data_IF_534231667367
#
_entry.id   IF_534231667367
#
_cell.length_a   1.000
_cell.length_b   1.000
_cell.length_c   1.000
_cell.angle_alpha   90.00
_cell.angle_beta   90.00
_cell.angle_gamma   90.00
#
_symmetry.space_group_name_H-M   'P 1'
#
loop_
_entity.id
_entity.type
_entity.pdbx_description
1 polymer ?
#
# COMPACT_ATOMS: atom_id res chain seq x y z
N UNK A 1 32.22 56.55 -21.91
CA UNK A 1 31.93 55.22 -22.40
C UNK A 1 31.47 53.94 -21.73
N UNK A 2 30.56 53.35 -21.97
CA UNK A 2 29.86 52.03 -21.32
C UNK A 2 30.82 51.12 -20.62
N UNK A 3 30.13 50.71 -19.59
CA UNK A 3 29.11 49.78 -19.52
C UNK A 3 28.17 49.65 -18.36
N UNK A 4 26.90 50.20 -18.04
CA UNK A 4 26.18 49.12 -17.01
C UNK A 4 25.82 48.15 -16.93
N UNK A 5 26.06 47.20 -16.22
CA UNK A 5 25.43 45.95 -15.69
C UNK A 5 24.50 45.36 -14.92
N UNK A 6 23.02 45.84 -15.78
CA UNK A 6 22.21 45.77 -15.12
C UNK A 6 21.78 44.24 -14.88
N UNK A 7 21.37 43.41 -13.53
CA UNK A 7 21.46 42.58 -12.85
C UNK A 7 19.52 42.21 -12.26
N UNK A 8 19.25 42.37 -13.74
CA UNK A 8 17.73 41.84 -13.52
C UNK A 8 17.61 40.38 -13.05
N UNK A 9 17.06 40.31 -11.65
CA UNK A 9 16.89 39.17 -10.82
C UNK A 9 15.76 38.59 -11.57
N UNK A 10 15.77 37.61 -11.81
CA UNK A 10 14.49 36.46 -12.31
C UNK A 10 13.93 36.41 -11.55
N UNK A 11 12.52 36.49 -11.51
CA UNK A 11 11.58 36.28 -10.05
C UNK A 11 11.07 35.08 -10.99
N UNK A 12 11.78 34.16 -10.45
CA UNK A 12 11.10 32.69 -11.26
C UNK A 12 10.11 32.02 -10.02
N UNK A 13 8.88 33.04 -10.56
CA UNK A 13 7.56 32.42 -9.54
C UNK A 13 7.19 31.00 -9.75
N UNK A 14 7.79 30.07 -8.89
CA UNK A 14 6.86 28.57 -8.82
C UNK A 14 5.32 28.73 -8.97
N UNK A 15 4.93 29.14 -10.12
CA UNK A 15 3.52 28.44 -9.92
C UNK A 15 3.78 26.80 -9.95
N UNK A 16 3.32 26.38 -9.05
CA UNK A 16 2.51 24.61 -8.59
C UNK A 16 1.75 25.21 -9.94
N UNK A 17 2.15 24.94 -11.47
CA UNK A 17 1.53 23.77 -12.30
C UNK A 17 0.79 22.35 -11.18
N UNK A 18 -0.36 22.49 -11.18
CA UNK A 18 -0.71 21.38 -11.41
C UNK A 18 -0.10 20.54 -12.72
N UNK A 19 0.59 19.74 -12.15
CA UNK A 19 1.07 18.63 -13.68
C UNK A 19 -0.38 18.29 -13.94
N UNK A 20 -1.02 18.72 -14.85
CA UNK A 20 -1.64 17.87 -15.69
C UNK A 20 -0.39 16.49 -15.95
N UNK A 21 -0.15 15.46 -15.22
CA UNK A 21 0.43 14.78 -15.78
C UNK A 21 0.33 13.88 -16.77
N UNK A 22 1.16 14.66 -18.10
CA UNK A 22 0.56 13.67 -19.28
C UNK A 22 0.96 12.00 -18.98
N UNK A 23 -0.31 11.60 -18.92
CA UNK A 23 -0.10 10.26 -18.81
C UNK A 23 0.18 9.89 -19.84
N UNK A 24 1.73 9.28 -20.01
CA UNK A 24 1.98 8.93 -21.40
C UNK A 24 1.23 7.99 -22.06
N UNK A 25 0.76 8.17 -23.14
CA UNK A 25 0.49 6.57 -24.40
C UNK A 25 1.67 6.16 -25.10
N UNK A 26 1.79 5.01 -25.23
CA UNK A 26 2.83 4.40 -26.14
C UNK A 26 2.34 3.04 -26.76
N UNK A 27 2.36 3.14 -27.56
CA UNK A 27 2.61 1.58 -27.63
C UNK A 27 3.85 0.46 -28.18
N UNK A 28 3.75 -0.30 -27.78
CA UNK A 28 4.79 -1.92 -27.88
C UNK A 28 4.69 -2.86 -28.82
N UNK A 29 5.58 -3.36 -29.98
CA UNK A 29 4.99 -4.71 -30.73
C UNK A 29 6.21 -4.25 -32.29
N UNK A 30 5.75 -5.38 -32.49
CA UNK A 30 6.54 -5.54 -33.32
C UNK A 30 5.72 -5.19 -34.97
N UNK A 31 6.25 -6.24 -36.19
CA UNK A 31 5.43 -6.45 -37.61
C UNK A 31 4.00 -7.24 -37.57
N UNK A 32 4.11 -7.95 -36.56
CA UNK A 32 2.94 -8.91 -36.06
C UNK A 32 2.28 -8.81 -35.38
N UNK A 33 1.94 -9.67 -34.29
CA UNK A 33 0.40 -9.46 -33.70
C UNK A 33 0.70 -9.63 -31.82
N UNK A 34 0.43 -8.90 -31.08
CA UNK A 34 1.20 -8.57 -29.80
C UNK A 34 0.23 -8.16 -28.59
N UNK A 35 0.27 -8.86 -27.59
CA UNK A 35 -0.73 -8.93 -27.16
C UNK A 35 -0.62 -8.80 -25.19
N UNK A 36 -0.85 -8.22 -24.41
CA UNK A 36 -0.70 -8.00 -22.79
C UNK A 36 -1.89 -8.66 -22.11
N UNK A 37 -1.45 -9.16 -21.02
CA UNK A 37 -2.16 -10.09 -20.34
C UNK A 37 -2.38 -9.56 -18.47
N UNK A 38 -1.08 -9.08 -18.58
CA UNK A 38 -1.06 -8.99 -16.95
C UNK A 38 -0.22 -7.42 -16.89
N UNK A 39 -0.24 -6.48 -16.34
CA UNK A 39 0.27 -5.98 -15.96
C UNK A 39 0.24 -5.15 -14.14
N UNK A 40 1.97 -4.82 -13.51
CA UNK A 40 1.95 -4.53 -12.18
C UNK A 40 2.35 -3.49 -12.21
N UNK A 41 2.38 -2.41 -11.32
CA UNK A 41 3.11 -1.02 -11.05
C UNK A 41 4.54 -1.86 -9.45
N UNK A 42 5.85 -1.52 -10.18
CA UNK A 42 6.97 -2.32 -9.12
C UNK A 42 7.10 -1.46 -7.97
N UNK A 43 8.04 -1.52 -7.28
CA UNK A 43 8.03 -1.21 -5.82
C UNK A 43 9.27 0.51 -6.35
N UNK A 44 10.17 0.13 -7.03
CA UNK A 44 10.55 0.92 -7.61
C UNK A 44 9.77 2.73 -8.49
N UNK A 45 8.32 2.00 -8.71
CA UNK A 45 7.85 3.41 -9.25
C UNK A 45 7.07 2.98 -10.39
N UNK A 46 7.81 1.65 -11.36
CA UNK A 46 8.00 1.60 -12.72
C UNK A 46 6.79 0.62 -12.65
N UNK A 47 6.77 -0.33 -13.74
CA UNK A 47 5.87 -1.21 -14.09
C UNK A 47 6.33 -2.52 -15.17
N UNK A 48 5.83 -4.01 -14.32
CA UNK A 48 6.42 -4.92 -14.82
C UNK A 48 5.01 -5.40 -15.92
N UNK A 49 5.18 -5.71 -16.95
CA UNK A 49 4.28 -6.17 -17.83
C UNK A 49 4.54 -7.59 -18.92
N UNK A 50 3.96 -8.44 -18.91
CA UNK A 50 3.60 -10.00 -19.33
C UNK A 50 2.68 -9.60 -20.61
N UNK A 51 3.22 -10.43 -21.45
CA UNK A 51 1.91 -10.54 -22.71
C UNK A 51 2.54 -11.52 -23.46
N UNK A 52 2.35 -11.87 -25.00
CA UNK A 52 2.59 -12.56 -25.93
C UNK A 52 3.09 -11.73 -27.22
N UNK A 53 4.12 -12.29 -27.97
CA UNK A 53 4.14 -11.79 -28.83
C UNK A 53 4.56 -13.03 -30.00
N UNK A 54 4.32 -12.14 -31.40
CA UNK A 54 4.62 -13.66 -32.87
C UNK A 54 5.76 -12.33 -33.59
N UNK A 55 5.84 -11.34 -33.04
CA UNK A 55 7.33 -10.75 -33.91
C UNK A 55 8.90 -11.27 -33.26
N UNK A 56 8.77 -11.63 -32.27
CA UNK A 56 10.20 -11.74 -31.69
C UNK A 56 10.23 -12.90 -30.94
N UNK A 57 11.08 -13.61 -30.47
CA UNK A 57 11.61 -14.77 -29.85
C UNK A 57 12.00 -16.33 -30.98
N UNK A 58 11.82 -17.21 -30.35
CA UNK A 58 11.95 -19.08 -31.19
C UNK A 58 10.90 -19.39 -31.51
N UNK A 59 10.47 -19.73 -32.67
CA UNK A 59 9.71 -20.10 -33.12
C UNK A 59 8.34 -19.64 -33.66
N UNK A 60 7.08 -20.41 -32.80
CA UNK A 60 6.24 -19.66 -32.33
C UNK A 60 5.71 -18.31 -31.60
N UNK A 61 4.43 -18.20 -30.95
CA UNK A 61 4.49 -17.10 -30.10
C UNK A 61 5.06 -17.46 -28.54
N UNK A 62 5.56 -16.14 -28.42
CA UNK A 62 6.74 -16.36 -27.11
C UNK A 62 5.87 -15.56 -26.04
N UNK A 63 6.14 -15.81 -24.94
CA UNK A 63 6.01 -14.87 -23.81
C UNK A 63 6.97 -13.58 -23.74
N UNK A 64 6.60 -12.52 -23.74
CA UNK A 64 7.38 -11.34 -24.03
C UNK A 64 7.28 -10.78 -22.77
N UNK A 65 8.24 -9.82 -22.05
CA UNK A 65 7.96 -9.21 -20.69
C UNK A 65 8.74 -7.91 -21.11
N UNK A 66 8.46 -7.11 -20.25
CA UNK A 66 9.25 -5.54 -20.24
C UNK A 66 8.61 -5.27 -18.99
N UNK A 67 9.97 -4.67 -18.45
CA UNK A 67 10.06 -3.34 -17.67
C UNK A 67 10.47 -2.45 -17.72
N UNK A 68 9.47 -1.61 -17.40
CA UNK A 68 8.86 -0.20 -17.95
C UNK A 68 9.51 0.87 -16.73
N UNK A 69 9.94 2.26 -16.90
CA UNK A 69 9.73 2.92 -15.96
C UNK A 69 8.19 3.46 -15.78
N UNK A 70 8.54 4.83 -15.06
CA UNK A 70 7.56 5.98 -14.76
C UNK A 70 6.85 6.57 -15.24
N UNK A 71 7.85 6.18 -16.55
CA UNK A 71 7.46 7.08 -17.55
C UNK A 71 7.25 6.46 -18.99
N UNK A 72 7.18 5.13 -18.76
CA UNK A 72 6.82 4.00 -20.22
C UNK A 72 7.86 3.82 -20.91
N UNK A 73 9.32 4.42 -20.52
CA UNK A 73 10.32 4.05 -21.10
C UNK A 73 10.85 2.70 -21.23
N UNK A 74 11.39 1.57 -21.90
CA UNK A 74 11.37 0.13 -21.04
C UNK A 74 12.87 0.43 -20.64
N UNK A 75 12.87 0.06 -19.54
CA UNK A 75 14.69 -0.28 -18.71
C UNK A 75 14.77 -1.55 -19.12
N UNK A 76 14.05 -2.99 -19.46
CA UNK A 76 15.12 -4.53 -19.76
C UNK A 76 13.74 -5.01 -20.95
N UNK A 77 13.69 -5.95 -21.64
CA UNK A 77 12.67 -6.56 -22.16
C UNK A 77 13.06 -7.95 -22.72
N UNK A 78 12.44 -8.82 -22.85
CA UNK A 78 13.51 -10.22 -23.18
C UNK A 78 11.91 -11.25 -24.08
N UNK A 79 11.83 -11.79 -24.36
CA UNK A 79 11.17 -12.96 -24.85
C UNK A 79 11.57 -14.08 -23.74
N UNK A 80 10.76 -15.41 -23.57
CA UNK A 80 10.57 -16.56 -23.24
C UNK A 80 9.70 -17.90 -24.12
N UNK A 81 10.34 -18.90 -24.29
CA UNK A 81 9.59 -19.58 -25.39
C UNK A 81 10.75 -20.34 -26.04
N UNK A 82 9.80 -21.44 -26.57
CA UNK A 82 10.71 -23.01 -27.11
C UNK A 82 10.40 -22.20 -28.90
N UNK A 83 9.94 -23.48 -29.39
CA UNK A 83 9.50 -23.49 -31.29
C UNK A 83 8.25 -23.56 -31.51
N UNK A 84 7.16 -23.94 -29.97
CA UNK A 84 5.94 -23.91 -29.99
C UNK A 84 5.40 -22.44 -29.63
N UNK A 85 4.26 -22.38 -29.09
CA UNK A 85 3.33 -21.62 -28.75
C UNK A 85 3.63 -21.50 -27.16
N UNK A 86 3.62 -20.37 -26.71
CA UNK A 86 3.93 -20.11 -24.80
C UNK A 86 2.87 -18.47 -24.80
N UNK A 87 2.10 -18.89 -23.49
CA UNK A 87 0.87 -18.02 -23.41
C UNK A 87 1.58 -17.49 -21.92
N UNK A 88 1.29 -16.07 -21.42
CA UNK A 88 1.24 -16.05 -20.06
C UNK A 88 -0.64 -15.23 -19.75
N UNK A 89 -0.32 -15.36 -18.50
CA UNK A 89 -1.95 -14.66 -17.82
C UNK A 89 -1.16 -13.87 -16.39
N UNK A 90 -0.13 -14.02 -16.16
CA UNK A 90 -0.60 -13.62 -14.68
C UNK A 90 1.54 -13.64 -14.27
N UNK A 91 1.78 -12.16 -13.97
CA UNK A 91 3.07 -11.79 -13.96
C UNK A 91 2.92 -10.99 -11.62
N UNK A 92 3.78 -11.03 -11.20
CA UNK A 92 3.79 -10.86 -10.02
C UNK A 92 4.99 -10.40 -9.67
N UNK A 93 5.52 -9.14 -8.97
CA UNK A 93 6.99 -8.72 -8.49
C UNK A 93 7.16 -9.35 -6.74
N UNK A 94 7.74 -9.99 -6.93
CA UNK A 94 7.92 -10.35 -5.59
C UNK A 94 9.03 -9.81 -4.71
N UNK A 95 8.72 -10.12 -3.17
CA UNK A 95 9.15 -9.18 -2.19
C UNK A 95 10.66 -9.17 -2.06
N UNK A 96 11.58 -10.03 -2.87
CA UNK A 96 13.15 -10.11 -3.03
C UNK A 96 13.37 -8.86 -4.28
N UNK A 97 12.56 -8.32 -5.00
CA UNK A 97 12.47 -7.52 -6.23
C UNK A 97 12.66 -7.86 -7.58
N UNK A 98 12.81 -9.63 -7.87
CA UNK A 98 12.07 -10.20 -8.61
C UNK A 98 10.97 -10.44 -8.92
N UNK A 99 10.31 -11.16 -9.92
CA UNK A 99 9.16 -11.62 -10.54
C UNK A 99 8.78 -13.34 -10.65
N UNK A 100 7.60 -13.56 -10.26
CA UNK A 100 7.14 -14.66 -10.50
C UNK A 100 6.22 -14.72 -11.75
N UNK A 101 5.89 -15.37 -12.55
CA UNK A 101 5.50 -15.63 -13.60
C UNK A 101 4.60 -17.09 -13.97
N UNK A 102 3.37 -16.87 -14.10
CA UNK A 102 2.36 -17.89 -14.56
C UNK A 102 1.98 -17.95 -16.08
N UNK A 103 1.42 -19.09 -16.57
CA UNK A 103 0.99 -19.09 -18.06
C UNK A 103 1.00 -20.63 -18.17
N UNK A 104 1.05 -21.23 -20.07
CA UNK A 104 1.32 -22.39 -20.17
C UNK A 104 2.27 -22.38 -21.52
N UNK A 105 2.92 -23.56 -21.82
CA UNK A 105 3.49 -23.76 -23.06
C UNK A 105 3.69 -24.90 -23.73
N UNK A 106 3.31 -24.82 -24.75
CA UNK A 106 3.37 -26.42 -26.14
C UNK A 106 4.66 -27.10 -26.13
N UNK A 107 5.82 -26.01 -25.69
CA UNK A 107 7.26 -26.67 -26.27
C UNK A 107 7.55 -27.82 -25.01
N UNK A 108 7.12 -27.42 -23.66
CA UNK A 108 7.76 -28.07 -22.66
C UNK A 108 6.57 -28.48 -21.68
N UNK A 109 7.47 -29.36 -21.37
CA UNK A 109 6.20 -30.51 -20.19
C UNK A 109 5.68 -31.97 -20.16
N UNK A 110 4.85 -32.52 -20.01
CA UNK A 110 4.21 -33.36 -20.45
C UNK A 110 2.92 -33.58 -20.95
N UNK A 111 2.82 -34.30 -22.09
CA UNK A 111 1.23 -33.73 -22.46
C UNK A 111 1.43 -32.79 -24.19
N UNK A 112 0.36 -32.29 -24.41
CA UNK A 112 -0.28 -31.26 -25.18
C UNK A 112 0.47 -29.90 -24.93
N UNK A 113 -0.06 -29.14 -23.69
CA UNK A 113 0.41 -27.74 -23.19
C UNK A 113 0.54 -28.20 -21.65
N UNK A 114 1.45 -27.64 -20.94
CA UNK A 114 1.55 -27.45 -19.39
C UNK A 114 1.80 -25.92 -18.86
N UNK A 115 1.44 -26.26 -17.61
CA UNK A 115 1.24 -25.11 -16.52
C UNK A 115 3.15 -24.57 -16.77
N UNK A 116 3.21 -23.31 -16.93
CA UNK A 116 4.94 -23.03 -16.97
C UNK A 116 4.93 -22.41 -15.79
N UNK A 117 5.61 -22.21 -14.72
CA UNK A 117 5.72 -20.87 -14.10
C UNK A 117 7.64 -20.72 -13.48
N UNK A 118 8.02 -19.58 -13.60
CA UNK A 118 8.99 -19.32 -13.93
C UNK A 118 9.52 -18.34 -12.86
N UNK A 119 10.54 -18.06 -12.14
CA UNK A 119 11.10 -17.01 -11.39
C UNK A 119 12.11 -16.52 -12.08
N UNK A 120 11.78 -14.58 -12.16
CA UNK A 120 12.81 -14.08 -12.43
C UNK A 120 13.48 -13.33 -11.49
N UNK A 121 14.68 -12.67 -12.00
CA UNK A 121 15.82 -11.86 -11.00
C UNK A 121 15.19 -10.28 -11.43
N UNK A 122 15.19 -9.16 -10.93
CA UNK A 122 14.91 -8.14 -10.89
C UNK A 122 15.47 -7.69 -12.31
N UNK A 123 16.36 -8.38 -13.37
CA UNK A 123 17.21 -7.33 -14.09
C UNK A 123 16.34 -8.57 -15.79
N UNK A 124 15.68 -9.86 -15.37
CA UNK A 124 14.57 -10.61 -16.37
C UNK A 124 15.84 -12.04 -16.25
N UNK A 125 16.47 -12.29 -15.58
CA UNK A 125 17.40 -13.24 -15.69
C UNK A 125 16.40 -14.25 -14.91
N UNK A 126 16.73 -15.85 -15.13
CA UNK A 126 15.60 -16.73 -14.66
C UNK A 126 16.45 -17.27 -13.71
N UNK A 127 15.78 -17.28 -12.46
CA UNK A 127 16.15 -17.96 -11.42
C UNK A 127 15.77 -19.23 -11.41
N UNK A 128 14.71 -19.49 -12.14
CA UNK A 128 14.59 -21.08 -11.87
C UNK A 128 12.91 -20.91 -12.43
N UNK A 129 12.80 -22.22 -13.40
CA UNK A 129 11.56 -22.38 -14.16
C UNK A 129 11.29 -23.92 -13.99
N UNK A 130 9.66 -24.55 -13.96
CA UNK A 130 9.29 -25.51 -13.59
C UNK A 130 8.09 -26.02 -14.61
N UNK A 131 7.67 -26.94 -15.38
CA UNK A 131 6.24 -27.38 -16.25
C UNK A 131 5.87 -27.99 -15.10
N UNK A 132 4.13 -28.19 -14.87
CA UNK A 132 3.04 -28.50 -14.08
C UNK A 132 2.34 -29.18 -14.82
N UNK A 133 2.21 -30.77 -15.30
CA UNK A 133 0.95 -30.95 -15.63
C UNK A 133 0.73 -32.89 -16.09
N UNK A 134 0.25 -33.26 -16.85
CA UNK A 134 0.27 -34.69 -16.85
C UNK A 134 0.11 -35.26 -18.29
N UNK A 135 -0.81 -35.71 -18.92
CA UNK A 135 -1.24 -36.34 -20.03
C UNK A 135 -1.56 -35.48 -21.11
N UNK A 136 -2.50 -34.83 -20.63
CA UNK A 136 -3.06 -33.66 -21.61
C UNK A 136 -2.65 -32.58 -21.42
N UNK A 137 -3.75 -31.08 -21.84
CA UNK A 137 -3.57 -30.31 -21.66
C UNK A 137 -3.59 -29.33 -20.20
N UNK A 138 -2.65 -28.81 -19.27
CA UNK A 138 -2.47 -27.91 -18.38
C UNK A 138 -2.69 -26.33 -18.48
N UNK A 139 -3.25 -25.56 -17.52
CA UNK A 139 -2.75 -24.14 -17.65
C UNK A 139 -3.02 -23.09 -16.50
N UNK A 140 -2.09 -21.81 -16.62
CA UNK A 140 -2.60 -21.26 -15.20
C UNK A 140 -3.15 -20.06 -15.48
N UNK A 141 -3.74 -19.38 -14.84
CA UNK A 141 -4.10 -18.05 -15.06
C UNK A 141 -3.82 -16.81 -14.14
N UNK A 142 -3.58 -17.74 -12.95
CA UNK A 142 -3.06 -16.67 -11.67
C UNK A 142 -2.12 -17.06 -10.71
N UNK A 143 -1.06 -16.49 -10.47
CA UNK A 143 -0.24 -16.33 -9.67
C UNK A 143 0.26 -15.47 -8.67
N UNK A 144 0.27 -16.22 -6.99
CA UNK A 144 1.21 -14.59 -6.15
C UNK A 144 1.84 -15.63 -5.29
N UNK A 145 2.65 -14.82 -4.69
CA UNK A 145 3.97 -14.64 -3.98
C UNK A 145 2.86 -14.77 -2.36
N UNK A 146 2.56 -15.97 -1.71
CA UNK A 146 2.53 -16.04 -0.15
C UNK A 146 3.13 -15.83 0.62
N UNK A 147 2.38 -15.72 2.24
CA UNK A 147 3.37 -14.28 3.24
C UNK A 147 4.51 -15.73 3.28
N UNK A 148 4.44 -16.78 3.40
CA UNK A 148 5.38 -17.76 4.24
C UNK A 148 6.74 -17.89 2.77
N UNK A 149 6.65 -17.05 1.72
CA UNK A 149 7.56 -16.93 0.10
C UNK A 149 7.53 -17.85 -0.62
N UNK A 150 6.85 -18.83 -0.55
CA UNK A 150 6.26 -19.58 -1.66
C UNK A 150 4.98 -18.99 -2.51
N UNK A 151 4.43 -19.68 -3.47
CA UNK A 151 3.63 -19.17 -4.17
C UNK A 151 2.66 -20.37 -4.56
N UNK A 152 1.18 -19.29 -5.06
CA UNK A 152 -0.20 -19.88 -5.02
C UNK A 152 -0.28 -20.03 -6.63
N UNK A 153 -0.95 -20.88 -7.35
CA UNK A 153 -1.30 -21.26 -8.51
C UNK A 153 -2.91 -21.68 -8.81
N UNK A 154 -3.24 -20.71 -9.52
CA UNK A 154 -4.49 -21.27 -10.22
C UNK A 154 -4.86 -21.51 -11.50
N UNK A 155 -5.83 -22.33 -12.19
CA UNK A 155 -5.77 -22.31 -13.25
C UNK A 155 -6.96 -23.76 -13.69
N UNK A 156 -6.46 -24.54 -14.70
CA UNK A 156 -7.30 -25.88 -15.03
C UNK A 156 -5.85 -26.65 -15.10
N UNK A 157 -7.03 -27.85 -15.40
CA UNK A 157 -6.39 -29.23 -15.93
C UNK A 157 -7.42 -29.86 -16.60
N UNK A 158 -6.67 -30.52 -17.24
CA UNK A 158 -7.53 -31.76 -18.57
C UNK A 158 -7.03 -33.50 -18.33
N UNK A 159 -5.84 -32.75 -17.16
CA UNK A 159 -4.96 -34.19 -16.64
C UNK A 159 -5.56 -34.79 -15.37
N UNK A 160 -6.16 -34.34 -14.48
CA UNK A 160 -6.67 -34.85 -13.54
C UNK A 160 -7.80 -34.64 -12.55
N UNK A 161 -8.57 -35.05 -12.15
CA UNK A 161 -9.72 -34.96 -11.29
C UNK A 161 -10.86 -35.40 -12.34
N UNK A 162 -12.19 -34.96 -11.61
CA UNK A 162 -13.26 -35.83 -11.41
C UNK A 162 -14.14 -35.51 -13.21
N UNK A 163 -13.66 -35.83 -14.08
CA UNK A 163 -15.03 -35.69 -15.76
C UNK A 163 -13.82 -34.65 -16.61
N UNK A 164 -14.68 -33.60 -16.98
CA UNK A 164 -13.78 -33.12 -17.94
C UNK A 164 -13.23 -32.01 -17.35
N UNK A 165 -12.40 -30.96 -18.07
CA UNK A 165 -11.23 -30.19 -17.19
C UNK A 165 -11.59 -29.58 -15.66
N UNK A 166 -11.13 -29.73 -14.73
CA UNK A 166 -10.92 -29.65 -13.43
C UNK A 166 -10.32 -28.42 -13.05
N UNK A 167 -10.94 -27.48 -12.40
CA UNK A 167 -9.96 -26.25 -11.88
C UNK A 167 -9.11 -26.25 -10.59
N UNK A 168 -7.66 -26.40 -11.27
CA UNK A 168 -6.27 -26.78 -10.21
C UNK A 168 -5.81 -25.67 -9.62
N UNK A 169 -5.57 -26.12 -8.41
CA UNK A 169 -4.48 -24.87 -7.50
C UNK A 169 -3.74 -25.97 -6.71
N UNK A 170 -2.35 -25.15 -7.62
CA UNK A 170 -1.01 -25.25 -6.58
C UNK A 170 -0.48 -24.68 -5.77
N UNK A 171 0.01 -25.06 -4.25
CA UNK A 171 0.97 -24.42 -3.35
C UNK A 171 2.15 -24.66 -3.84
N UNK A 172 3.38 -23.95 -3.78
CA UNK A 172 4.64 -24.55 -4.62
C UNK A 172 5.43 -23.83 -3.21
N UNK A 173 6.75 -24.13 -2.88
CA UNK A 173 7.61 -23.78 -2.45
C UNK A 173 8.24 -22.48 -2.72
N UNK A 174 9.01 -21.91 -2.28
CA UNK A 174 10.09 -20.94 -2.80
C UNK A 174 10.88 -21.34 -3.76
N UNK A 175 11.16 -22.52 -4.00
CA UNK A 175 11.92 -22.96 -4.99
C UNK A 175 11.29 -23.85 -6.00
N UNK A 176 10.28 -23.39 -6.29
CA UNK A 176 9.13 -23.84 -7.12
C UNK A 176 8.94 -25.35 -7.08
N UNK A 177 8.70 -26.06 -5.88
CA UNK A 177 8.60 -27.76 -5.24
C UNK A 177 7.02 -27.61 -4.42
N UNK A 178 6.25 -28.34 -5.31
CA UNK A 178 4.93 -28.66 -5.23
C UNK A 178 5.07 -29.26 -3.50
N UNK A 179 3.95 -28.00 -2.71
CA UNK A 179 3.78 -28.40 -1.22
C UNK A 179 2.54 -29.31 -1.25
N UNK A 180 1.34 -28.58 -1.92
CA UNK A 180 0.21 -29.44 -2.12
C UNK A 180 -0.38 -29.36 -3.50
N UNK A 181 -1.14 -29.66 -3.61
CA UNK A 181 -1.86 -29.74 -4.92
C UNK A 181 -3.42 -30.09 -5.13
N UNK A 182 -4.37 -29.57 -5.34
CA UNK A 182 -6.04 -29.97 -5.07
C UNK A 182 -6.66 -29.35 -6.48
N UNK A 183 -7.33 -30.44 -6.98
CA UNK A 183 -9.05 -30.23 -8.06
C UNK A 183 -10.14 -29.87 -7.27
N UNK A 184 -10.72 -29.12 -8.04
CA UNK A 184 -12.01 -28.81 -7.81
C UNK A 184 -13.00 -29.08 -8.70
N UNK A 185 -14.11 -29.91 -8.88
CA UNK A 185 -14.49 -30.09 -10.05
C UNK A 185 -15.53 -30.77 -9.56
N UNK A 186 -16.38 -31.17 -10.74
CA UNK A 186 -17.41 -32.10 -10.88
C UNK A 186 -17.22 -32.49 -11.94
N UNK A 187 -18.18 -33.69 -12.90
CA UNK A 187 -18.01 -34.72 -14.06
C UNK A 187 -17.66 -33.55 -15.47
N UNK A 188 -17.95 -32.11 -15.39
CA UNK A 188 -18.47 -31.18 -16.33
C UNK A 188 -17.04 -30.10 -16.09
N UNK A 189 -16.71 -28.93 -16.64
CA UNK A 189 -15.72 -28.40 -16.94
C UNK A 189 -15.95 -26.93 -15.97
N UNK A 190 -14.10 -26.96 -15.34
CA UNK A 190 -14.53 -25.87 -14.27
C UNK A 190 -12.90 -25.69 -14.66
N UNK A 191 -12.55 -24.06 -14.27
CA UNK A 191 -11.19 -23.89 -14.32
C UNK A 191 -11.38 -22.45 -13.49
N UNK A 192 -10.29 -22.37 -12.24
CA UNK A 192 -9.99 -21.17 -11.61
C UNK A 192 -9.19 -20.13 -12.24
N UNK A 193 -9.58 -19.11 -11.85
CA UNK A 193 -9.46 -17.65 -12.95
C UNK A 193 -8.58 -16.80 -11.98
N UNK A 194 -8.64 -16.62 -10.88
CA UNK A 194 -7.92 -15.94 -10.09
C UNK A 194 -7.42 -16.49 -8.34
N UNK A 195 -6.92 -16.20 -7.83
CA UNK A 195 -6.64 -16.48 -6.53
C UNK A 195 -6.18 -15.53 -6.14
N UNK A 196 -6.17 -15.76 -4.49
CA UNK A 196 -5.50 -14.80 -3.23
C UNK A 196 -5.35 -15.10 -2.27
N UNK A 197 -4.08 -14.98 -1.11
CA UNK A 197 -3.53 -15.39 0.25
C UNK A 197 -5.08 -14.56 0.73
N UNK A 198 -5.62 -14.74 1.74
CA UNK A 198 -6.39 -14.28 2.83
C UNK A 198 -5.63 -14.10 4.23
N UNK A 199 -5.93 -13.20 4.47
CA UNK A 199 -5.20 -12.90 6.18
C UNK A 199 -4.94 -13.71 7.44
N UNK A 200 -6.25 -14.56 7.14
CA UNK A 200 -6.61 -15.81 8.24
C UNK A 200 -5.33 -17.22 7.27
N UNK A 201 -4.54 -17.03 6.52
CA UNK A 201 -3.13 -17.91 5.78
C UNK A 201 -4.49 -18.90 5.13
N UNK A 202 -5.29 -18.78 4.71
CA UNK A 202 -6.20 -19.69 3.51
C UNK A 202 -5.58 -19.07 2.31
N UNK A 203 -7.09 -19.30 1.51
CA UNK A 203 -6.81 -18.82 -0.17
C UNK A 203 -8.91 -18.22 -0.55
N UNK A 204 -8.54 -17.73 -1.25
CA UNK A 204 -10.19 -17.59 -1.98
C UNK A 204 -9.87 -17.75 -3.48
N UNK A 205 -10.55 -18.31 -4.06
CA UNK A 205 -10.56 -19.06 -5.64
C UNK A 205 -11.83 -18.13 -6.47
N UNK A 206 -11.56 -17.50 -7.55
CA UNK A 206 -12.72 -17.49 -8.45
C UNK A 206 -12.47 -17.98 -9.67
N UNK A 207 -13.58 -18.40 -10.27
CA UNK A 207 -13.62 -19.54 -11.21
C UNK A 207 -14.89 -19.69 -12.12
N UNK A 208 -15.04 -20.58 -13.15
CA UNK A 208 -16.28 -20.94 -13.54
C UNK A 208 -16.60 -22.46 -13.18
N UNK A 209 -17.89 -22.97 -14.01
CA UNK A 209 -17.99 -24.26 -13.42
C UNK A 209 -19.40 -24.92 -14.18
N UNK A 210 -19.39 -25.49 -15.11
CA UNK A 210 -20.71 -26.30 -16.03
C UNK A 210 -21.18 -27.63 -14.98
N UNK A 211 -20.59 -28.09 -13.88
CA UNK A 211 -20.88 -28.52 -12.68
C UNK A 211 -22.20 -28.91 -11.92
N UNK A 212 -22.13 -27.92 -11.67
CA UNK A 212 -22.78 -27.01 -10.63
C UNK A 212 -24.35 -26.05 -10.27
N UNK A 213 -24.56 -26.14 -11.87
CA UNK A 213 -25.29 -25.24 -12.13
C UNK A 213 -26.68 -25.54 -13.06
N UNK A 214 -27.28 -24.46 -13.18
CA UNK A 214 -28.65 -24.44 -13.87
C UNK A 214 -28.40 -23.93 -15.00
N UNK A 215 -27.84 -24.15 -16.31
CA UNK A 215 -27.53 -24.10 -17.81
C UNK A 215 -26.39 -24.14 -18.46
N UNK A 216 -25.90 -23.05 -18.53
CA UNK A 216 -24.28 -22.65 -18.97
C UNK A 216 -23.41 -22.61 -17.85
N UNK A 217 -22.37 -21.72 -17.97
CA UNK A 217 -20.93 -21.29 -17.59
C UNK A 217 -22.24 -20.57 -16.56
N UNK A 218 -21.43 -20.66 -15.15
CA UNK A 218 -21.59 -20.24 -14.41
C UNK A 218 -20.22 -19.69 -13.35
N UNK A 219 -20.66 -19.15 -12.56
CA UNK A 219 -19.17 -18.47 -11.33
C UNK A 219 -19.04 -18.79 -10.37
N UNK A 220 -17.99 -19.69 -10.07
CA UNK A 220 -17.76 -20.36 -8.63
C UNK A 220 -16.84 -19.33 -7.21
N UNK A 221 -16.75 -18.76 -6.47
CA UNK A 221 -16.08 -18.63 -5.50
C UNK A 221 -15.46 -19.53 -4.49
N UNK A 222 -14.54 -19.57 -4.20
CA UNK A 222 -14.13 -20.69 -2.66
C UNK A 222 -13.48 -20.26 -1.88
N UNK A 223 -13.03 -20.27 -0.82
CA UNK A 223 -12.51 -20.39 0.30
C UNK A 223 -11.62 -21.52 1.16
N UNK A 224 -10.70 -21.65 0.38
CA UNK A 224 -10.04 -22.36 0.85
C UNK A 224 -9.32 -22.31 1.80
N UNK A 225 -8.83 -23.54 3.17
CA UNK A 225 -8.32 -23.76 3.83
C UNK A 225 -6.62 -23.64 3.50
N UNK A 226 -5.56 -23.25 4.62
CA UNK A 226 -4.43 -23.28 4.03
C UNK A 226 -3.69 -24.48 3.33
N UNK A 227 -4.14 -25.52 3.84
CA UNK A 227 -3.46 -26.85 3.17
C UNK A 227 -4.49 -27.11 1.85
N UNK A 228 -5.05 -26.50 1.65
CA UNK A 228 -6.00 -26.16 -0.03
C UNK A 228 -7.63 -26.94 0.09
N UNK A 229 -7.18 -27.54 1.23
CA UNK A 229 -9.49 -28.20 1.86
C UNK A 229 -9.84 -27.06 1.71
N UNK A 230 -11.65 -27.54 1.51
CA UNK A 230 -12.62 -26.92 1.95
C UNK A 230 -13.56 -27.44 2.89
N UNK A 231 -14.60 -26.49 3.17
CA UNK A 231 -15.45 -26.88 4.59
C UNK A 231 -15.83 -28.87 4.12
N UNK A 232 -15.89 -29.57 5.02
CA UNK A 232 -15.82 -31.09 4.45
C UNK A 232 -17.56 -31.59 4.11
N UNK A 233 -18.65 -30.84 4.53
CA UNK A 233 -19.63 -30.68 4.24
C UNK A 233 -19.68 -30.21 2.57
N UNK A 234 -18.96 -29.64 2.02
CA UNK A 234 -18.89 -29.17 0.70
C UNK A 234 -18.38 -30.51 0.13
N UNK A 235 -19.36 -30.99 -0.71
CA UNK A 235 -18.71 -32.87 -1.82
C UNK A 235 -17.86 -32.72 -3.19
N UNK A 236 -17.35 -31.27 -2.82
CA UNK A 236 -16.35 -30.78 -4.19
C UNK A 236 -15.00 -31.05 -4.17
N UNK A 237 -14.09 -31.79 -3.64
CA UNK A 237 -11.99 -32.34 -3.30
C UNK A 237 -12.50 -33.32 -4.23
N UNK A 238 -11.41 -33.49 -4.80
CA UNK A 238 -10.42 -34.37 -5.29
C UNK A 238 -9.31 -34.03 -5.00
N UNK A 239 -8.44 -35.36 -4.88
CA UNK A 239 -6.83 -35.41 -4.90
C UNK A 239 -6.46 -35.64 -6.09
N UNK A 240 -5.18 -34.49 -6.48
CA UNK A 240 -4.38 -34.74 -7.72
C UNK A 240 -2.92 -34.75 -7.20
N UNK A 241 -2.13 -35.45 -8.51
CA UNK A 241 -0.68 -35.99 -8.49
C UNK A 241 0.03 -35.73 -9.95
N UNK A 242 0.16 -33.87 -9.97
CA UNK A 242 0.45 -33.49 -11.05
C UNK A 242 2.35 -34.32 -11.13
N UNK A 243 3.21 -34.72 -12.28
CA UNK A 243 4.65 -34.47 -12.31
C UNK A 243 5.10 -33.18 -12.68
N UNK A 244 6.20 -32.93 -12.32
CA UNK A 244 7.10 -31.65 -11.84
C UNK A 244 8.15 -31.89 -12.79
N UNK A 245 8.21 -31.05 -14.17
CA UNK A 245 9.49 -31.50 -14.60
C UNK A 245 10.13 -30.14 -14.40
N UNK A 246 11.56 -30.09 -14.39
CA UNK A 246 12.41 -28.89 -14.70
C UNK A 246 12.94 -28.19 -15.87
N UNK A 247 12.33 -27.08 -16.16
CA UNK A 247 13.03 -27.17 -17.85
C UNK A 247 13.96 -26.02 -18.01
N UNK A 248 14.69 -26.37 -19.23
CA UNK A 248 15.86 -24.90 -19.26
C UNK A 248 16.06 -24.01 -20.55
N UNK A 249 15.19 -22.92 -20.37
CA UNK A 249 15.03 -22.40 -21.64
C UNK A 249 16.16 -21.42 -21.29
N UNK A 250 17.17 -20.37 -21.81
CA UNK A 250 17.09 -18.96 -22.02
C UNK A 250 16.60 -17.86 -22.35
N UNK A 251 16.89 -16.83 -22.18
CA UNK A 251 15.99 -15.45 -22.53
C UNK A 251 16.48 -14.83 -23.83
N UNK A 252 15.81 -14.28 -24.57
CA UNK A 252 16.01 -13.62 -25.88
C UNK A 252 15.89 -12.29 -24.81
N UNK A 253 17.41 -11.29 -25.73
CA UNK A 253 16.69 -10.32 -25.81
C UNK A 253 16.13 -9.29 -26.71
N UNK A 254 14.95 -8.52 -26.66
CA UNK A 254 14.59 -7.92 -27.82
C UNK A 254 14.69 -6.35 -28.01
N UNK A 255 15.11 -5.75 -29.09
CA UNK A 255 15.52 -4.35 -29.15
C UNK A 255 14.34 -3.65 -29.64
N UNK A 256 13.16 -3.62 -29.17
CA UNK A 256 12.11 -2.88 -29.38
C UNK A 256 12.08 -1.04 -28.74
N UNK A 257 12.21 -0.12 -29.54
CA UNK A 257 12.09 1.17 -29.35
C UNK A 257 10.91 1.84 -29.64
N UNK A 258 10.39 2.30 -28.24
CA UNK A 258 8.67 2.91 -27.91
C UNK A 258 8.46 4.03 -29.36
N UNK A 259 7.37 3.52 -30.25
CA UNK A 259 6.58 4.94 -30.33
C UNK A 259 5.46 5.35 -29.70
N UNK A 260 6.32 7.36 -30.00
CA UNK A 260 4.95 7.92 -29.39
C UNK A 260 3.72 8.55 -30.00
N UNK A 261 2.74 7.97 -29.71
CA UNK A 261 1.29 7.98 -30.13
C UNK A 261 0.82 9.67 -30.07
N UNK A 262 0.90 10.59 -30.90
CA UNK A 262 0.14 11.95 -30.64
C UNK A 262 -0.89 11.77 -30.68
N UNK A 263 -1.90 11.36 -29.49
CA UNK A 263 -3.46 11.92 -28.96
C UNK A 263 -3.76 12.81 -29.14
N UNK A 264 -4.15 13.89 -30.11
CA UNK A 264 -4.94 15.26 -30.05
C UNK A 264 -6.44 14.63 -29.52
N UNK A 265 -6.51 14.95 -28.46
CA UNK A 265 -7.79 14.42 -27.89
C UNK A 265 -8.94 14.64 -28.50
N UNK A 266 -9.55 14.54 -29.86
CA UNK A 266 -10.85 15.05 -30.32
C UNK A 266 -12.07 15.15 -28.95
N UNK A 267 -12.21 16.41 -28.89
CA UNK A 267 -13.25 16.76 -27.86
C UNK A 267 -14.74 16.75 -28.78
N UNK A 268 -15.17 14.96 -28.77
CA UNK A 268 -16.42 14.89 -28.76
C UNK A 268 -17.34 15.27 -27.63
N UNK A 269 -18.31 16.31 -28.06
CA UNK A 269 -19.13 16.74 -27.05
C UNK A 269 -19.87 15.69 -26.82
N UNK A 270 -19.99 14.73 -25.99
CA UNK A 270 -20.79 14.07 -25.47
C UNK A 270 -21.54 14.87 -24.67
N UNK A 271 -22.88 14.72 -24.93
CA UNK A 271 -23.99 14.78 -23.74
C UNK A 271 -24.20 13.44 -23.15
N UNK A 272 -23.78 13.16 -22.05
CA UNK A 272 -24.04 11.38 -21.55
C UNK A 272 -25.48 10.94 -22.07
N UNK A 273 -25.65 10.29 -22.74
CA UNK A 273 -26.81 9.13 -22.71
C UNK A 273 -26.49 8.13 -22.24
N UNK A 274 -27.51 7.78 -21.66
CA UNK A 274 -27.49 6.56 -20.29
C UNK A 274 -27.44 5.44 -21.21
N UNK A 275 -26.75 4.14 -20.98
CA UNK A 275 -27.31 3.08 -21.52
C UNK A 275 -27.68 1.99 -20.54
N UNK A 276 -29.15 1.84 -20.19
CA UNK A 276 -29.57 0.90 -19.52
C UNK A 276 -29.12 -0.41 -20.11
N UNK A 277 -28.20 -1.17 -18.73
CA UNK A 277 -27.82 -2.70 -18.03
C UNK A 277 -28.52 -2.28 -17.44
N UNK A 278 -29.35 -4.21 -17.70
CA UNK A 278 -29.97 -4.20 -16.07
C UNK A 278 -29.53 -4.46 -14.80
N UNK A 279 -29.13 -4.17 -14.23
CA UNK A 279 -28.89 -4.63 -12.45
C UNK A 279 -29.51 -4.69 -11.47
N UNK A 280 -29.87 -5.93 -11.08
CA UNK A 280 -30.67 -6.02 -10.11
C UNK A 280 -29.95 -6.19 -8.71
N UNK A 281 -29.86 -5.21 -7.80
CA UNK A 281 -29.57 -5.04 -6.73
C UNK A 281 -30.11 -5.89 -5.58
N UNK A 282 -29.43 -7.22 -5.46
CA UNK A 282 -30.32 -8.15 -4.29
C UNK A 282 -29.99 -7.58 -2.64
N UNK A 283 -29.17 -6.82 -2.68
CA UNK A 283 -29.37 -6.13 -1.48
C UNK A 283 -27.82 -5.11 -1.04
N UNK A 284 -27.77 -3.82 -0.15
CA UNK A 284 -27.06 -3.20 -0.15
C UNK A 284 -26.68 -3.37 1.53
N UNK A 285 -25.98 -3.70 2.09
CA UNK A 285 -25.75 -3.88 3.54
C UNK A 285 -25.53 -2.54 4.03
N UNK A 286 -26.64 -2.24 5.12
CA UNK A 286 -27.21 -0.88 5.64
C UNK A 286 -25.59 -0.57 5.97
N UNK A 287 -25.34 1.23 5.75
CA UNK A 287 -24.50 2.03 6.46
C UNK A 287 -25.03 2.71 7.39
N UNK A 288 -24.33 2.68 8.67
CA UNK A 288 -24.69 3.94 9.89
C UNK A 288 -23.45 4.35 10.24
N UNK A 289 -24.23 5.64 10.14
CA UNK A 289 -23.35 6.86 10.95
C UNK A 289 -22.90 7.22 11.98
N UNK A 290 -21.92 7.36 12.31
CA UNK A 290 -21.11 7.19 13.87
C UNK A 290 -21.38 8.89 13.81
N UNK A 291 -21.93 9.77 14.43
CA UNK A 291 -21.61 11.05 14.75
C UNK A 291 -20.68 11.54 16.63
N UNK A 292 -19.66 11.87 15.72
CA UNK A 292 -18.70 11.69 17.60
C UNK A 292 -18.89 13.61 17.93
N UNK A 293 -18.99 13.74 19.04
CA UNK A 293 -18.77 15.01 19.67
C UNK A 293 -18.39 15.11 21.06
N UNK A 294 -18.14 16.34 21.23
CA UNK A 294 -17.47 16.26 23.31
C UNK A 294 -18.20 17.40 23.16
N UNK A 295 -18.10 17.76 24.68
CA UNK A 295 -18.15 18.79 25.62
C UNK A 295 -17.58 19.53 25.81
N UNK A 296 -16.91 20.55 26.49
CA UNK A 296 -15.62 21.27 26.02
C UNK A 296 -14.72 20.60 27.19
N UNK A 297 -13.52 20.25 27.08
CA UNK A 297 -12.78 19.48 27.92
C UNK A 297 -11.69 18.69 26.91
N UNK A 298 -11.90 18.21 25.83
CA UNK A 298 -11.46 17.22 25.22
C UNK A 298 -11.67 16.52 23.78
N UNK A 299 -10.64 15.84 23.41
CA UNK A 299 -10.83 15.43 21.99
C UNK A 299 -11.36 13.66 22.30
N UNK A 300 -11.28 13.01 20.62
CA UNK A 300 -11.91 11.89 20.42
C UNK A 300 -11.11 11.19 19.56
N UNK A 301 -11.25 10.06 19.53
CA UNK A 301 -10.57 9.07 18.43
C UNK A 301 -11.65 8.29 17.91
N UNK A 302 -12.63 8.04 17.07
CA UNK A 302 -12.46 8.59 15.94
C UNK A 302 -13.10 10.35 16.08
N UNK A 303 -12.38 11.47 15.22
CA UNK A 303 -12.39 12.55 15.37
C UNK A 303 -14.01 13.40 15.49
N UNK A 304 -14.07 14.12 16.23
CA UNK A 304 -15.39 14.96 16.15
C UNK A 304 -16.12 14.95 14.92
N UNK A 305 -17.07 15.04 14.04
CA UNK A 305 -17.72 14.48 13.05
C UNK A 305 -18.48 13.19 13.15
N UNK A 306 -18.82 12.91 11.81
CA UNK A 306 -19.72 11.97 11.08
C UNK A 306 -18.61 11.10 10.21
N UNK A 307 -18.77 10.27 10.82
CA UNK A 307 -18.03 8.68 9.96
C UNK A 307 -18.71 7.57 9.56
N UNK A 308 -18.89 6.74 8.32
CA UNK A 308 -19.45 5.89 8.07
C UNK A 308 -18.97 4.45 7.68
N UNK A 309 -19.98 3.59 8.91
CA UNK A 309 -19.48 2.47 8.62
C UNK A 309 -20.42 1.31 8.54
N UNK A 310 -20.26 -0.12 8.10
CA UNK A 310 -21.12 -1.00 7.30
C UNK A 310 -21.73 -1.79 8.81
N UNK A 311 -22.99 -2.20 8.49
CA UNK A 311 -23.51 -3.05 9.44
C UNK A 311 -22.66 -4.23 10.08
N UNK A 312 -22.90 -4.12 11.45
CA UNK A 312 -22.01 -5.21 12.27
C UNK A 312 -20.24 -4.31 12.56
N UNK A 313 -20.05 -3.48 11.84
CA UNK A 313 -18.82 -3.36 12.23
C UNK A 313 -18.68 -2.59 13.48
N UNK A 314 -17.26 -3.26 14.15
CA UNK A 314 -16.93 -3.14 15.65
C UNK A 314 -15.94 -1.28 15.70
N UNK A 315 -16.40 -0.33 16.25
CA UNK A 315 -15.72 0.72 15.90
C UNK A 315 -15.24 0.89 17.86
N UNK A 316 -14.44 1.41 17.86
CA UNK A 316 -13.62 1.55 19.36
C UNK A 316 -12.78 2.82 19.33
N UNK A 317 -13.81 3.54 20.45
CA UNK A 317 -13.99 4.98 20.85
C UNK A 317 -13.07 5.72 21.74
N UNK A 318 -12.14 6.61 21.96
CA UNK A 318 -11.38 6.67 23.11
C UNK A 318 -11.20 8.24 22.62
N UNK A 319 -11.27 8.92 24.09
CA UNK A 319 -11.77 10.41 24.99
C UNK A 319 -10.22 10.62 25.62
N UNK A 320 -9.97 11.50 25.12
CA UNK A 320 -8.72 12.25 25.36
C UNK A 320 -9.21 13.74 26.24
N UNK A 321 -8.89 14.01 27.28
CA UNK A 321 -9.24 15.33 28.54
C UNK A 321 -7.89 16.03 27.95
N UNK A 322 -8.36 16.91 28.10
CA UNK A 322 -7.38 18.53 27.84
C UNK A 322 -7.37 18.62 29.56
N UNK A 323 -6.14 19.43 29.78
CA UNK A 323 -5.97 20.49 30.79
C UNK A 323 -7.11 21.11 31.86
N UNK A 324 -7.44 20.20 33.30
CA UNK A 324 -8.20 20.97 34.01
C UNK A 324 -9.51 20.06 33.67
N UNK A 325 -9.51 19.17 33.12
CA UNK A 325 -10.75 18.48 32.59
C UNK A 325 -10.63 17.33 33.15
N UNK A 326 -11.52 16.27 33.27
CA UNK A 326 -11.81 14.99 33.33
C UNK A 326 -12.82 14.31 32.46
N UNK A 327 -12.44 13.30 31.76
CA UNK A 327 -13.46 12.42 31.18
C UNK A 327 -14.54 11.79 32.43
N UNK A 328 -15.85 12.33 32.33
CA UNK A 328 -16.40 11.70 32.94
C UNK A 328 -17.39 10.11 32.12
N UNK A 329 -17.76 10.47 30.87
CA UNK A 329 -18.44 9.51 30.54
C UNK A 329 -18.81 9.62 28.94
N UNK A 330 -19.23 8.81 28.18
CA UNK A 330 -19.90 8.45 26.94
C UNK A 330 -21.45 8.72 27.40
N UNK A 331 -21.83 9.89 26.89
CA UNK A 331 -23.37 9.85 26.48
C UNK A 331 -24.16 10.14 25.10
N UNK A 332 -25.61 9.25 24.45
CA UNK A 332 -26.18 9.03 23.63
C UNK A 332 -26.13 7.98 23.02
N UNK A 333 -25.80 7.27 21.98
CA UNK A 333 -26.16 5.99 21.83
C UNK A 333 -25.76 4.93 22.39
N UNK A 334 -24.47 5.35 23.18
CA UNK A 334 -23.94 4.46 24.27
C UNK A 334 -23.53 5.27 25.34
N UNK A 335 -24.17 4.80 26.73
CA UNK A 335 -23.61 5.45 27.68
C UNK A 335 -22.59 4.42 28.85
N UNK A 336 -21.35 5.03 29.03
CA UNK A 336 -20.61 4.55 29.79
C UNK A 336 -19.30 5.15 30.59
N UNK A 337 -18.84 4.78 31.42
CA UNK A 337 -17.77 5.32 31.97
C UNK A 337 -16.41 4.76 31.80
N UNK A 338 -16.37 3.65 30.61
CA UNK A 338 -15.47 3.47 30.34
C UNK A 338 -14.79 3.68 29.60
N UNK A 339 -13.03 3.99 29.29
CA UNK A 339 -12.65 4.99 28.31
C UNK A 339 -10.99 3.64 28.03
N UNK A 340 -11.02 3.03 27.13
CA UNK A 340 -11.97 3.35 25.66
C UNK A 340 -12.96 2.51 25.71
N UNK A 341 -14.25 3.01 24.57
CA UNK A 341 -15.03 1.42 24.27
C UNK A 341 -15.09 1.30 23.21
N UNK A 342 -15.55 0.17 23.13
CA UNK A 342 -15.88 -0.43 21.13
C UNK A 342 -17.57 -0.72 21.55
N UNK A 343 -18.13 0.33 20.48
CA UNK A 343 -19.62 -0.37 20.14
C UNK A 343 -19.82 -0.91 18.66
N UNK A 344 -20.87 -1.86 18.88
CA UNK A 344 -21.08 -2.22 17.07
C UNK A 344 -22.22 -1.47 16.20
N UNK A 345 -21.60 -1.04 15.11
CA UNK A 345 -22.44 -0.26 14.16
C UNK A 345 -23.80 -1.10 13.82
N UNK A 346 -25.36 -1.05 14.35
CA UNK A 346 -26.11 -1.67 13.40
C UNK A 346 -27.12 -0.74 13.86
N UNK A 347 -27.02 0.55 13.73
CA UNK A 347 -28.08 1.88 13.70
C UNK A 347 -27.11 3.09 13.53
N UNK A 348 -27.67 4.20 12.73
CA UNK A 348 -26.75 5.36 13.11
C UNK A 348 -27.06 5.69 14.62
N UNK A 349 -25.99 6.50 15.13
CA UNK A 349 -25.22 6.38 16.24
C UNK A 349 -24.98 8.29 16.58
N UNK A 350 -25.39 8.57 17.59
CA UNK A 350 -24.95 9.84 18.18
C UNK A 350 -23.87 9.53 19.41
N UNK A 351 -22.65 9.81 19.46
CA UNK A 351 -21.91 9.66 21.13
C UNK A 351 -21.29 11.21 20.91
N UNK A 352 -21.17 11.43 22.63
CA UNK A 352 -20.51 12.59 23.01
C UNK A 352 -19.90 12.09 24.18
N UNK A 353 -18.76 12.24 23.70
CA UNK A 353 -17.88 12.38 25.00
C UNK A 353 -17.70 13.86 26.04
N UNK A 354 -18.45 13.29 27.45
CA UNK A 354 -18.54 14.17 28.46
C UNK A 354 -17.11 14.10 29.62
N UNK A 355 -16.73 15.69 29.08
CA UNK A 355 -15.60 16.10 30.23
C UNK A 355 -16.30 17.49 31.11
N UNK A 356 -16.03 16.99 32.41
CA UNK A 356 -16.26 17.96 33.11
C UNK A 356 -15.14 19.07 33.80
N UNK A 357 -15.04 20.48 34.27
CA UNK A 357 -14.22 20.78 34.05
C UNK A 357 -14.01 20.91 35.95
N UNK A 358 -12.81 20.28 36.51
CA UNK A 358 -12.22 20.16 37.90
C UNK A 358 -12.27 21.29 38.49
N UNK A 359 -13.26 21.33 39.60
CA UNK A 359 -13.37 22.17 40.41
C UNK A 359 -11.90 22.82 40.80
N UNK A 360 -11.76 24.26 40.59
CA UNK A 360 -10.39 25.01 41.19
C UNK A 360 -9.79 24.50 42.49
N UNK A 361 -8.84 23.79 42.77
CA UNK A 361 -8.70 23.36 43.73
C UNK A 361 -7.86 25.04 44.76
N UNK A 362 -8.55 25.54 45.32
CA UNK A 362 -7.99 26.78 46.17
C UNK A 362 -7.54 25.80 47.14
N UNK A 363 -6.11 25.55 46.90
CA UNK A 363 -4.90 25.38 47.50
C UNK A 363 -3.39 25.39 46.38
N UNK A 364 -2.97 26.26 46.34
CA UNK A 364 -1.95 26.67 45.97
C UNK A 364 -1.19 25.05 44.73
N UNK A 365 -1.55 24.95 43.83
CA UNK A 365 -0.94 23.64 43.10
C UNK A 365 0.02 24.41 42.13
N UNK A 366 1.60 23.39 42.88
CA UNK A 366 2.86 23.46 42.50
C UNK A 366 2.59 22.52 41.50
N UNK A 367 2.57 23.15 39.93
CA UNK A 367 2.89 22.37 39.10
C UNK A 367 4.07 21.62 38.86
N UNK A 368 4.07 20.58 38.63
CA UNK A 368 5.47 20.40 38.97
C UNK A 368 6.28 20.52 37.73
N UNK A 369 7.40 21.33 38.62
CA UNK A 369 8.10 22.06 37.68
C UNK A 369 9.18 21.58 36.53
N UNK A 370 9.24 21.99 35.54
CA UNK A 370 9.54 21.04 34.57
C UNK A 370 10.67 22.28 33.59
N UNK A 371 11.88 21.29 33.54
CA UNK A 371 13.19 22.33 32.91
C UNK A 371 12.73 23.43 32.06
N UNK A 372 12.12 23.57 31.01
CA UNK A 372 11.01 24.88 30.69
C UNK A 372 10.59 25.90 31.54
N UNK A 373 9.53 25.49 32.51
CA UNK A 373 8.84 26.30 33.49
C UNK A 373 10.44 26.52 34.35
N UNK A 374 11.05 25.63 34.60
CA UNK A 374 12.18 26.49 35.57
C UNK A 374 13.31 27.63 35.12
N UNK A 375 13.41 27.25 33.75
CA UNK A 375 14.18 28.63 32.98
C UNK A 375 13.20 29.83 32.69
N UNK A 376 12.16 29.51 32.38
CA UNK A 376 11.20 30.59 32.10
C UNK A 376 10.84 31.70 33.17
N UNK A 377 10.66 30.73 34.19
CA UNK A 377 10.15 31.12 35.90
C UNK A 377 8.68 30.99 35.88
N UNK A 378 8.22 30.29 35.35
CA UNK A 378 6.36 30.72 34.92
C UNK A 378 5.95 29.33 34.49
N UNK A 379 4.84 28.91 34.28
CA UNK A 379 4.59 27.49 33.23
C UNK A 379 3.43 28.54 32.21
N UNK A 380 3.03 29.39 32.40
CA UNK A 380 2.34 30.61 31.81
C UNK A 380 3.21 31.39 30.97
N UNK A 381 4.36 31.16 30.57
CA UNK A 381 5.21 31.77 30.09
C UNK A 381 4.93 31.46 28.62
N UNK A 382 5.04 32.46 27.88
CA UNK A 382 4.61 32.26 25.96
C UNK A 382 5.00 31.35 25.87
N UNK A 383 6.67 31.22 25.50
CA UNK A 383 7.38 30.27 24.94
C UNK A 383 6.92 28.84 25.87
N UNK A 384 6.57 28.58 26.96
CA UNK A 384 6.02 27.49 27.20
C UNK A 384 4.74 26.97 26.61
N UNK A 385 3.78 27.80 26.00
CA UNK A 385 2.88 27.48 25.01
C UNK A 385 3.04 26.98 24.08
N UNK A 386 3.77 27.71 23.10
CA UNK A 386 4.66 27.02 22.04
C UNK A 386 5.10 25.75 22.04
N UNK A 387 5.76 25.35 23.15
CA UNK A 387 6.72 24.09 23.37
C UNK A 387 4.97 22.91 23.59
N UNK A 388 4.28 23.52 24.56
CA UNK A 388 3.50 22.94 24.18
C UNK A 388 2.36 22.28 23.13
N UNK A 389 1.88 23.13 22.52
CA UNK A 389 1.52 22.96 21.38
C UNK A 389 2.16 22.52 20.28
N UNK A 390 3.48 22.42 20.14
CA UNK A 390 4.05 21.57 19.30
C UNK A 390 3.68 20.00 19.49
N UNK A 391 4.34 19.99 21.05
CA UNK A 391 4.41 18.76 21.44
C UNK A 391 2.59 18.03 21.34
N UNK A 392 1.35 18.70 21.72
CA UNK A 392 0.28 18.41 21.63
C UNK A 392 0.13 17.90 19.72
N UNK A 393 0.35 18.88 19.02
CA UNK A 393 0.39 18.54 17.28
C UNK A 393 1.14 17.39 17.04
N UNK A 394 2.37 17.53 17.39
CA UNK A 394 3.37 16.61 16.34
C UNK A 394 3.94 14.90 17.27
N UNK A 395 4.19 15.33 18.80
CA UNK A 395 4.71 14.27 19.36
C UNK A 395 3.91 13.33 19.88
N UNK A 396 2.17 14.14 20.34
CA UNK A 396 1.58 12.98 20.94
C UNK A 396 0.56 12.22 20.00
N UNK A 397 0.63 12.40 18.55
CA UNK A 397 -0.50 11.64 17.72
C UNK A 397 0.94 10.18 17.51
N UNK A 398 1.75 10.24 17.31
CA UNK A 398 3.18 9.18 17.20
C UNK A 398 3.17 8.36 18.57
N UNK A 399 3.20 7.11 18.04
CA UNK A 399 4.19 6.26 19.31
C UNK A 399 5.49 6.61 19.91
N UNK A 400 6.31 7.01 18.93
CA UNK A 400 7.84 7.40 19.54
C UNK A 400 7.54 8.66 19.90
N UNK A 401 7.18 9.76 19.16
CA UNK A 401 7.01 11.14 20.22
C UNK A 401 6.37 10.66 21.71
N UNK A 402 5.09 10.14 21.65
CA UNK A 402 4.48 9.66 23.13
C UNK A 402 5.62 8.95 24.06
N UNK A 403 6.29 8.50 23.51
CA UNK A 403 7.17 7.54 24.43
C UNK A 403 8.43 8.54 24.97
N UNK A 404 8.80 9.52 23.81
CA UNK A 404 10.22 10.82 24.29
C UNK A 404 9.22 11.82 25.08
N UNK A 405 8.26 11.97 24.89
CA UNK A 405 7.18 12.92 26.12
C UNK A 405 7.12 12.29 27.28
N UNK A 406 7.07 10.91 27.23
CA UNK A 406 7.30 10.13 28.83
C UNK A 406 8.51 10.19 29.47
N UNK A 407 9.81 9.84 28.20
CA UNK A 407 11.23 10.25 29.28
C UNK A 407 10.95 11.43 29.60
N UNK A 408 10.91 12.68 28.91
CA UNK A 408 11.23 13.96 29.31
C UNK A 408 10.38 14.16 30.68
N UNK A 409 9.36 13.82 31.17
CA UNK A 409 8.44 13.75 32.21
C UNK A 409 8.84 13.15 33.35
N UNK A 410 9.43 12.06 32.89
CA UNK A 410 9.91 11.03 34.13
C UNK A 410 11.39 11.97 34.46
N UNK A 411 11.82 12.20 33.80
CA UNK A 411 13.36 13.09 34.08
C UNK A 411 13.42 14.87 34.46
N UNK A 412 12.25 15.41 34.27
CA UNK A 412 12.53 16.66 34.12
C UNK A 412 12.65 17.41 35.36
N UNK A 413 11.80 16.79 36.42
CA UNK A 413 11.58 17.51 37.62
C UNK A 413 12.86 17.61 38.23
N UNK A 414 13.84 16.36 38.75
CA UNK A 414 15.18 16.41 39.21
C UNK A 414 16.14 17.26 38.76
N UNK A 415 16.02 17.87 37.47
CA UNK A 415 16.94 18.61 36.43
C UNK A 415 16.29 20.35 36.83
N UNK A 416 15.39 20.01 36.78
CA UNK A 416 13.68 21.49 36.95
C UNK A 416 14.17 22.24 38.22
N UNK A 417 13.93 20.86 39.79
CA UNK A 417 14.43 21.81 40.83
C UNK A 417 15.74 22.69 40.89
N UNK A 418 17.06 21.79 40.29
CA UNK A 418 18.35 22.29 40.27
C UNK A 418 18.24 23.70 39.32
N UNK A 419 17.62 23.86 38.19
CA UNK A 419 17.25 25.20 37.40
C UNK A 419 16.48 26.20 38.24
N UNK A 420 15.30 25.72 39.24
CA UNK A 420 14.78 26.94 39.38
C UNK A 420 15.54 27.77 40.31
N UNK A 421 16.75 27.38 41.00
CA UNK A 421 17.46 27.95 42.16
C UNK A 421 18.80 28.27 42.33
N UNK A 422 19.05 28.47 40.69
CA UNK A 422 20.36 28.85 40.38
C UNK A 422 20.10 30.31 38.88
N UNK A 423 20.08 31.18 39.67
CA UNK A 423 20.07 32.31 38.54
C UNK A 423 21.30 32.00 36.94
N UNK A 424 22.18 31.40 37.01
CA UNK A 424 23.09 31.05 35.79
C UNK A 424 22.66 29.93 35.15
N UNK A 425 22.32 28.83 35.91
CA UNK A 425 21.66 27.65 35.06
C UNK A 425 20.18 28.36 34.49
N UNK A 426 19.34 28.98 35.33
CA UNK A 426 18.28 29.69 34.04
C UNK A 426 18.37 30.16 32.67
N UNK A 427 19.85 31.34 33.11
CA UNK A 427 19.98 32.09 31.70
C UNK A 427 20.71 31.22 30.74
N UNK A 428 20.99 29.79 31.34
CA UNK A 428 21.92 29.20 30.01
C UNK A 428 21.19 28.24 29.45
N UNK A 429 19.95 27.62 30.17
CA UNK A 429 18.91 26.64 30.06
C UNK A 429 17.63 27.95 29.48
N UNK A 430 17.35 28.97 29.49
CA UNK A 430 16.40 29.67 28.71
C UNK A 430 17.16 30.12 27.30
N UNK A 431 18.48 30.33 27.08
CA UNK A 431 19.12 30.19 25.79
C UNK A 431 19.33 29.43 24.53
N UNK A 432 19.59 28.23 25.29
CA UNK A 432 19.44 26.87 24.58
C UNK A 432 17.72 26.47 23.90
N UNK A 433 17.22 26.95 24.58
CA UNK A 433 15.82 26.46 24.54
C UNK A 433 14.63 27.83 23.25
N UNK A 434 15.69 28.56 23.04
CA UNK A 434 15.09 29.75 22.27
C UNK A 434 15.14 29.01 20.88
N UNK A 435 16.34 28.32 20.33
CA UNK A 435 16.19 27.46 18.88
C UNK A 435 14.48 26.39 18.90
N UNK A 436 14.95 26.00 20.16
CA UNK A 436 13.60 24.85 19.78
C UNK A 436 12.15 25.62 19.99
N UNK A 437 11.98 26.66 20.44
CA UNK A 437 10.88 27.46 20.76
C UNK A 437 10.84 28.23 19.41
N UNK A 438 11.42 28.12 18.56
CA UNK A 438 11.15 29.28 17.14
C UNK A 438 11.12 27.80 16.51
N UNK A 439 11.75 27.00 15.95
CA UNK A 439 11.67 25.60 15.20
C UNK A 439 9.86 25.22 16.03
N UNK A 440 9.96 25.19 17.43
CA UNK A 440 8.75 24.86 17.49
C UNK A 440 7.15 25.64 17.15
N UNK A 441 7.08 27.21 17.15
CA UNK A 441 6.93 28.17 16.27
C UNK A 441 6.42 28.14 15.47
N UNK A 442 7.49 27.70 14.31
CA UNK A 442 7.23 27.83 12.87
C UNK A 442 6.55 26.44 12.33
N UNK A 443 6.67 25.35 12.99
CA UNK A 443 6.49 23.57 12.91
C UNK A 443 5.08 23.98 13.15
N UNK A 444 4.38 24.69 14.42
CA UNK A 444 2.71 24.91 14.68
C UNK A 444 2.39 25.78 13.75
N UNK A 445 2.79 26.93 13.02
CA UNK A 445 2.18 27.99 12.42
C UNK A 445 2.04 27.64 10.74
N UNK A 446 3.38 26.96 10.47
CA UNK A 446 3.73 27.00 9.05
C UNK A 446 3.85 25.18 8.46
N UNK A 447 3.85 24.36 9.71
CA UNK A 447 3.94 22.98 9.26
C UNK A 447 5.53 22.32 9.07
N UNK A 448 5.38 21.21 9.84
CA UNK A 448 7.14 20.88 9.67
C UNK A 448 8.20 20.88 8.21
N UNK A 449 7.17 20.80 7.30
CA UNK A 449 8.03 20.70 6.01
C UNK A 449 8.70 21.77 5.36
N UNK A 450 7.91 22.77 5.59
CA UNK A 450 8.27 24.23 5.50
C UNK A 450 9.16 25.00 6.81
N UNK A 451 9.33 24.42 7.80
CA UNK A 451 10.05 25.15 8.69
C UNK A 451 11.56 24.12 8.56
N UNK A 452 11.55 22.98 8.18
CA UNK A 452 12.52 22.38 7.91
C UNK A 452 13.03 23.49 6.93
N UNK A 453 12.79 23.34 5.64
CA UNK A 453 13.33 23.76 4.47
C UNK A 453 14.10 25.43 5.16
N UNK A 454 13.23 26.17 5.73
CA UNK A 454 13.69 27.61 6.62
C UNK A 454 14.93 27.51 7.18
N UNK A 455 14.78 25.95 8.07
CA UNK A 455 16.08 25.81 8.74
C UNK A 455 17.48 25.31 8.19
N UNK A 456 16.77 24.55 7.25
CA UNK A 456 18.38 24.26 6.04
C UNK A 456 18.83 25.60 5.39
N UNK A 457 18.14 26.92 4.77
CA UNK A 457 18.59 27.24 4.08
C UNK A 457 19.32 28.62 5.29
N UNK A 458 18.65 28.92 6.32
CA UNK A 458 19.49 29.36 7.39
C UNK A 458 20.91 29.19 7.91
N UNK A 459 21.19 27.74 7.69
CA UNK A 459 22.09 27.13 8.33
C UNK A 459 23.23 27.15 6.96
N UNK A 460 22.58 26.81 5.85
CA UNK A 460 23.63 27.22 4.96
C UNK A 460 24.32 28.64 4.10
N UNK A 461 23.12 29.70 4.56
CA UNK A 461 24.00 30.54 4.53
C UNK A 461 25.68 31.19 5.06
N UNK A 462 25.65 30.94 6.30
CA UNK A 462 26.88 30.67 6.89
C UNK A 462 28.25 29.83 5.61
N UNK A 463 28.13 28.56 5.68
CA UNK A 463 28.55 27.80 5.41
C UNK A 463 28.71 28.26 3.53
N UNK A 464 28.06 28.48 2.73
CA UNK A 464 28.07 29.49 1.72
C UNK A 464 28.69 30.78 1.97
N UNK A 465 28.62 32.10 2.30
CA UNK A 465 29.47 32.99 2.74
C UNK A 465 30.84 32.89 3.10
N UNK A 466 31.27 31.68 3.74
CA UNK A 466 32.69 31.38 4.50
C UNK A 466 33.20 31.05 3.02
N UNK A 467 32.53 30.27 2.13
CA UNK A 467 33.35 29.22 1.21
C UNK A 467 33.43 29.93 0.16
N UNK A 468 32.65 31.19 0.15
CA UNK A 468 32.50 32.76 -0.59
C UNK A 468 33.74 33.60 -0.25
N UNK A 469 33.91 33.62 1.00
CA UNK A 469 35.18 34.64 1.16
C UNK A 469 36.35 33.78 1.51
N UNK A 470 36.75 32.39 1.17
CA UNK A 470 37.43 31.53 0.87
C UNK A 470 38.34 31.82 -0.40
N UNK A 471 37.72 31.67 -1.32
CA UNK A 471 37.59 31.84 -3.07
C UNK A 471 38.09 33.57 -3.04
N UNK A 472 37.86 34.63 -2.27
CA UNK A 472 38.60 35.62 -2.74
C UNK A 472 40.22 36.06 -1.56
N UNK A 473 40.65 35.29 -1.05
CA UNK A 473 41.75 35.25 0.10
C UNK A 473 43.06 34.43 -0.14
N UNK A 474 42.78 33.55 -1.68
CA UNK A 474 43.38 32.88 -1.98
C UNK A 474 43.21 33.17 -3.60
#
# INVERSE_FOLDING_TARGET
MKKVILFTMFFLAFTSFLSLHAQWARTYGGIDHEVVYSIQQTSDGGYIVAGETSSFGAGGRDIWILKLSSTGVIEWQRTYGGIDNEYVLSIQQTSNGGYIIAGYTYSFGAGTYDIWVFKLSSTGAIEWQRTYGGSSGDGATSIQQTSDGGYIVAGWTFSFGAGGDDAWVLKLSSAGDVEWQRTYGGSALEAAWSIQQTSDGGYIVAGFTYSFSAGEDDFFVLKLYPDGDIDPSCGLIGSSYASVISTYVSPGNTNVTPSTTSVTPSTTSVTPQNTYASVTLLCEAPKYTLTMSTTTGGTTDPAQGSHTYYDRTEVTMTAFSVRGYEFRGWKGSVSSTNNPITITMNSDKSVQAIFRLLPEEEEGMKEPCFIATAAYGSPLHPHIDILRDFRDKYLMPTKLGRTLVNLYYKYSPSVANLIANNKALKLIVRNQLVPFVAFSYMGVRFGLIVTTIVLVLILAIPVFSISFYRRKLI
#
